data_IF_459725582547
#
_entry.id   IF_459725582547
#
_cell.length_a   1.000
_cell.length_b   1.000
_cell.length_c   1.000
_cell.angle_alpha   90.00
_cell.angle_beta   90.00
_cell.angle_gamma   90.00
#
_symmetry.space_group_name_H-M   'P 1'
#
loop_
_entity.id
_entity.type
_entity.pdbx_description
1 polymer ?
#
# COMPACT_ATOMS: atom_id res chain seq x y z
N UNK A 1 -28.56 -59.43 3.51
CA UNK A 1 -27.83 -59.84 2.78
C UNK A 1 -28.56 -59.51 1.45
N UNK A 2 -27.54 -58.89 0.29
CA UNK A 2 -27.91 -59.08 -0.38
C UNK A 2 -26.65 -58.62 -1.74
N UNK A 3 -26.25 -59.45 -2.60
CA UNK A 3 -24.97 -59.70 -3.01
C UNK A 3 -25.41 -59.09 -4.06
N UNK A 4 -24.15 -57.81 -4.26
CA UNK A 4 -23.82 -57.77 -5.91
C UNK A 4 -23.33 -58.20 -6.21
N UNK A 5 -23.54 -58.79 -7.37
CA UNK A 5 -22.62 -59.37 -8.71
C UNK A 5 -21.72 -58.39 -9.15
N UNK A 6 -20.64 -58.38 -9.19
CA UNK A 6 -19.30 -57.57 -9.96
C UNK A 6 -19.31 -58.15 -11.71
N UNK A 7 -20.15 -57.45 -12.44
CA UNK A 7 -19.25 -57.98 -13.93
C UNK A 7 -18.30 -57.40 -14.29
N UNK A 8 -17.84 -58.40 -14.48
CA UNK A 8 -16.50 -58.62 -15.79
C UNK A 8 -16.33 -57.94 -16.80
N UNK A 9 -15.99 -57.26 -17.46
CA UNK A 9 -15.99 -56.31 -18.39
C UNK A 9 -14.45 -56.71 -19.71
N UNK A 10 -15.05 -57.86 -20.15
CA UNK A 10 -13.45 -57.91 -21.29
C UNK A 10 -13.47 -57.13 -22.16
N UNK A 11 -12.57 -56.54 -22.17
CA UNK A 11 -12.33 -55.32 -23.46
C UNK A 11 -11.31 -56.27 -24.72
N UNK A 12 -12.18 -56.72 -25.60
CA UNK A 12 -11.21 -57.38 -27.21
C UNK A 12 -11.00 -56.12 -28.06
N UNK A 13 -9.85 -55.58 -27.52
CA UNK A 13 -9.01 -54.70 -28.79
C UNK A 13 -8.90 -55.09 -29.93
N UNK A 14 -10.06 -55.01 -31.08
CA UNK A 14 -10.03 -55.02 -32.54
C UNK A 14 -9.39 -54.17 -33.39
N UNK A 15 -7.87 -54.41 -33.72
CA UNK A 15 -7.02 -53.37 -34.59
C UNK A 15 -8.17 -52.90 -35.64
N UNK A 16 -8.87 -51.96 -35.52
CA UNK A 16 -10.13 -51.34 -36.79
C UNK A 16 -9.04 -50.00 -36.97
N UNK A 17 -8.67 -49.96 -38.30
CA UNK A 17 -8.42 -48.75 -39.22
C UNK A 17 -9.58 -47.79 -39.04
N UNK A 18 -9.95 -46.74 -38.69
CA UNK A 18 -10.93 -45.89 -38.40
C UNK A 18 -10.73 -44.96 -39.18
N UNK A 19 -10.84 -44.95 -40.82
CA UNK A 19 -10.88 -43.54 -41.05
C UNK A 19 -12.07 -42.47 -41.10
N UNK A 20 -11.43 -41.92 -40.17
CA UNK A 20 -12.46 -41.12 -39.44
C UNK A 20 -12.48 -39.76 -40.57
N UNK A 21 -13.72 -39.86 -41.16
CA UNK A 21 -14.47 -38.88 -42.09
C UNK A 21 -14.75 -37.26 -41.30
N UNK A 22 -14.05 -36.81 -40.93
CA UNK A 22 -14.33 -35.36 -40.33
C UNK A 22 -14.90 -34.72 -41.01
N UNK A 23 -16.22 -34.84 -40.43
CA UNK A 23 -17.42 -33.82 -41.60
C UNK A 23 -17.30 -32.46 -41.42
N UNK A 24 -17.26 -32.09 -42.23
CA UNK A 24 -16.32 -30.39 -42.24
C UNK A 24 -17.19 -29.25 -40.89
N UNK A 25 -18.53 -29.84 -40.41
CA UNK A 25 -19.13 -28.98 -39.64
C UNK A 25 -18.20 -28.70 -38.80
N UNK A 26 -17.81 -29.45 -37.61
CA UNK A 26 -17.03 -29.61 -36.74
C UNK A 26 -15.87 -28.60 -36.65
N UNK A 27 -15.12 -28.30 -37.82
CA UNK A 27 -13.97 -27.65 -37.65
C UNK A 27 -14.21 -26.08 -37.61
N UNK A 28 -15.52 -25.91 -38.40
CA UNK A 28 -15.99 -24.14 -37.87
C UNK A 28 -16.32 -24.20 -36.92
N UNK A 29 -17.19 -25.01 -36.08
CA UNK A 29 -16.88 -23.93 -34.64
C UNK A 29 -15.91 -23.86 -33.63
N UNK A 30 -14.73 -25.18 -34.33
CA UNK A 30 -13.52 -25.15 -33.75
C UNK A 30 -12.91 -23.62 -33.79
N UNK A 31 -13.34 -23.52 -35.26
CA UNK A 31 -12.19 -21.86 -35.45
C UNK A 31 -12.94 -20.90 -35.36
N UNK A 32 -14.58 -21.17 -34.90
CA UNK A 32 -15.51 -19.87 -34.58
C UNK A 32 -15.06 -19.81 -32.78
N UNK A 33 -14.71 -20.92 -32.30
CA UNK A 33 -14.33 -20.50 -30.72
C UNK A 33 -13.40 -20.02 -30.43
N UNK A 34 -12.32 -20.38 -31.63
CA UNK A 34 -10.96 -19.98 -31.14
C UNK A 34 -10.87 -18.43 -31.32
N UNK A 35 -11.63 -17.94 -32.34
CA UNK A 35 -11.59 -16.37 -32.62
C UNK A 35 -12.22 -16.17 -31.38
N UNK A 36 -13.47 -16.14 -31.12
CA UNK A 36 -14.03 -15.64 -29.55
C UNK A 36 -12.98 -15.68 -28.44
N UNK A 37 -12.46 -16.96 -28.19
CA UNK A 37 -11.33 -16.43 -26.94
C UNK A 37 -10.32 -15.38 -27.53
N UNK A 38 -10.08 -15.27 -28.78
CA UNK A 38 -8.69 -14.38 -28.83
C UNK A 38 -9.05 -12.91 -29.13
N UNK A 39 -10.80 -12.64 -29.32
CA UNK A 39 -11.41 -11.46 -29.43
C UNK A 39 -11.56 -10.77 -27.93
N UNK A 40 -11.74 -12.46 -26.91
CA UNK A 40 -11.55 -11.49 -25.60
C UNK A 40 -11.43 -11.37 -24.71
N UNK A 41 -9.97 -11.97 -25.09
CA UNK A 41 -8.42 -11.77 -24.55
C UNK A 41 -8.10 -10.57 -24.99
N UNK A 42 -8.41 -9.91 -26.07
CA UNK A 42 -7.58 -9.22 -26.56
C UNK A 42 -8.37 -7.46 -26.09
N UNK A 43 -10.03 -7.86 -26.18
CA UNK A 43 -10.67 -6.88 -25.18
C UNK A 43 -10.47 -6.48 -23.66
N UNK A 44 -10.41 -8.06 -23.20
CA UNK A 44 -10.03 -7.18 -21.61
C UNK A 44 -8.50 -6.98 -21.07
N UNK A 45 -7.35 -6.98 -22.47
CA UNK A 45 -6.07 -6.24 -21.92
C UNK A 45 -6.47 -4.83 -22.80
N UNK A 46 -7.58 -4.35 -23.47
CA UNK A 46 -7.95 -3.05 -23.93
C UNK A 46 -8.08 -2.21 -22.52
N UNK A 47 -9.37 -3.01 -21.81
CA UNK A 47 -10.22 -2.60 -21.02
C UNK A 47 -8.90 -2.25 -19.80
N UNK A 48 -8.29 -3.34 -19.16
CA UNK A 48 -6.86 -3.39 -18.18
C UNK A 48 -6.23 -2.35 -18.90
N UNK A 49 -5.75 -1.87 -19.69
CA UNK A 49 -4.68 -0.76 -20.27
C UNK A 49 -5.54 0.96 -20.28
N UNK A 50 -6.99 0.70 -20.37
CA UNK A 50 -8.09 1.91 -20.06
C UNK A 50 -7.79 2.11 -18.82
N UNK A 51 -8.09 1.42 -18.05
CA UNK A 51 -8.24 1.57 -16.47
C UNK A 51 -7.20 1.54 -15.99
N UNK A 52 -6.08 1.69 -16.25
CA UNK A 52 -4.28 2.17 -15.80
C UNK A 52 -3.99 3.17 -16.40
N UNK A 53 -5.09 3.76 -17.87
CA UNK A 53 -4.88 5.43 -18.38
C UNK A 53 -5.07 6.14 -17.52
N UNK A 54 -6.70 5.74 -16.78
CA UNK A 54 -7.69 6.57 -16.44
C UNK A 54 -6.63 7.23 -14.63
N UNK A 55 -5.76 6.20 -14.20
CA UNK A 55 -4.66 7.14 -13.26
C UNK A 55 -3.72 7.69 -13.66
N UNK A 56 -3.42 7.44 -14.58
CA UNK A 56 -2.50 8.62 -15.08
C UNK A 56 -2.83 10.21 -15.23
N UNK A 57 -3.75 10.29 -15.63
CA UNK A 57 -4.30 11.41 -15.90
C UNK A 57 -4.59 12.69 -14.81
N UNK A 58 -4.05 12.37 -13.06
CA UNK A 58 -4.56 13.32 -12.01
C UNK A 58 -3.30 14.09 -11.69
N UNK A 59 -2.83 14.59 -12.68
CA UNK A 59 -2.07 15.87 -12.49
C UNK A 59 -2.85 17.28 -13.13
N UNK A 60 -3.81 17.12 -12.29
CA UNK A 60 -4.48 18.60 -12.98
C UNK A 60 -3.45 19.82 -11.80
N UNK A 61 -2.76 20.76 -12.65
CA UNK A 61 -2.31 21.94 -12.45
C UNK A 61 -3.87 22.65 -11.62
N UNK A 62 -3.39 22.56 -10.05
CA UNK A 62 -4.65 23.59 -9.18
C UNK A 62 -4.14 24.72 -9.07
N UNK A 63 -4.59 25.68 -10.46
CA UNK A 63 -4.72 27.10 -9.93
C UNK A 63 -5.41 27.58 -8.91
N UNK A 64 -4.53 27.97 -8.17
CA UNK A 64 -5.16 28.75 -6.67
C UNK A 64 -5.59 29.81 -7.34
N UNK A 65 -7.08 30.79 -7.40
CA UNK A 65 -6.73 32.48 -7.36
C UNK A 65 -6.33 33.22 -5.85
N UNK A 66 -6.23 33.89 -6.43
CA UNK A 66 -5.38 34.92 -5.02
C UNK A 66 -6.69 35.10 -4.70
N UNK A 67 -6.76 35.02 -3.54
CA UNK A 67 -7.51 35.64 -2.17
C UNK A 67 -6.79 37.02 -1.58
N UNK A 68 -6.82 38.14 -1.62
CA UNK A 68 -6.58 39.25 -0.91
C UNK A 68 -7.21 38.99 0.46
N UNK A 69 -6.93 38.63 1.51
CA UNK A 69 -7.32 39.06 3.10
C UNK A 69 -6.12 39.30 3.73
N UNK A 70 -6.64 41.02 3.97
CA UNK A 70 -5.69 42.17 4.56
C UNK A 70 -6.63 41.68 6.55
N UNK A 71 -5.52 42.15 7.36
CA UNK A 71 -5.97 42.42 8.62
C UNK A 71 -5.62 41.44 9.50
N UNK A 72 -4.00 41.81 10.58
CA UNK A 72 -4.00 41.71 11.57
C UNK A 72 -4.54 40.85 12.71
N UNK A 73 -3.62 39.66 13.48
CA UNK A 73 -3.85 40.15 14.62
C UNK A 73 -2.62 39.57 15.41
N UNK A 74 -2.01 40.22 16.21
CA UNK A 74 -0.91 40.31 17.28
C UNK A 74 -1.05 39.24 17.77
N UNK A 75 0.49 38.50 17.82
CA UNK A 75 0.82 37.77 18.87
C UNK A 75 2.15 37.83 18.86
N UNK A 76 2.68 38.32 20.10
CA UNK A 76 3.62 38.87 21.01
C UNK A 76 4.10 37.26 22.10
N UNK A 77 5.27 36.67 21.52
CA UNK A 77 5.84 36.67 22.37
C UNK A 77 7.12 35.18 22.38
N UNK A 78 8.09 35.40 22.40
CA UNK A 78 9.39 34.66 22.68
C UNK A 78 10.02 34.39 21.36
N UNK A 79 10.73 34.68 20.44
CA UNK A 79 12.22 34.84 19.87
C UNK A 79 13.17 35.78 20.37
N UNK A 80 13.25 36.26 21.04
CA UNK A 80 14.26 37.65 21.24
C UNK A 80 15.90 36.86 21.35
N UNK A 81 16.00 36.80 19.90
CA UNK A 81 17.32 36.73 19.68
C UNK A 81 17.52 35.91 18.33
N UNK A 82 18.48 36.16 17.42
CA UNK A 82 18.93 35.98 15.64
C UNK A 82 17.50 36.93 14.95
N UNK A 83 17.45 38.19 14.80
CA UNK A 83 17.04 38.66 13.55
C UNK A 83 18.05 40.17 13.97
N UNK A 84 19.49 40.00 13.84
CA UNK A 84 19.70 41.64 13.05
C UNK A 84 21.08 41.41 12.39
N UNK A 85 19.95 41.43 10.71
CA UNK A 85 20.32 41.70 9.22
C UNK A 85 19.43 41.08 8.50
N UNK A 86 18.16 42.14 8.11
CA UNK A 86 17.67 41.84 6.72
C UNK A 86 17.31 43.45 6.95
N UNK A 87 18.08 44.02 5.69
CA UNK A 87 18.12 45.50 5.28
C UNK A 87 17.02 45.24 4.17
N UNK A 88 16.07 45.24 3.97
CA UNK A 88 14.74 45.97 3.34
C UNK A 88 14.86 47.05 2.28
N UNK A 89 15.76 46.78 1.37
CA UNK A 89 15.80 48.07 -0.20
C UNK A 89 14.29 47.24 -0.56
N UNK A 90 13.17 47.65 -0.68
CA UNK A 90 11.97 47.54 -1.93
C UNK A 90 12.05 47.81 -3.11
N UNK A 91 12.08 47.66 -4.30
CA UNK A 91 10.40 47.13 -4.77
C UNK A 91 10.23 46.66 -5.77
N UNK A 92 8.83 46.71 -6.74
CA UNK A 92 8.49 45.55 -7.40
C UNK A 92 7.64 44.11 -7.15
N UNK A 93 6.43 44.44 -6.98
CA UNK A 93 5.86 43.49 -7.39
C UNK A 93 5.88 42.22 -7.80
N UNK A 94 5.60 40.81 -7.43
CA UNK A 94 5.59 39.91 -7.73
C UNK A 94 6.49 38.67 -7.59
N UNK A 95 7.00 38.55 -6.43
CA UNK A 95 8.23 37.59 -6.27
C UNK A 95 7.31 36.57 -5.46
N UNK A 96 7.79 35.41 -6.23
CA UNK A 96 7.68 33.92 -5.28
C UNK A 96 8.55 33.84 -4.68
N UNK A 97 8.52 33.94 -3.46
CA UNK A 97 9.31 33.21 -2.07
C UNK A 97 9.16 31.51 -2.33
N UNK A 98 10.73 31.17 -2.57
CA UNK A 98 10.74 29.64 -3.09
C UNK A 98 11.89 29.83 -1.95
N UNK A 99 11.24 29.54 -0.31
CA UNK A 99 11.70 28.74 0.52
C UNK A 99 13.17 27.43 -0.06
N UNK A 100 14.43 27.62 0.13
CA UNK A 100 15.14 26.40 -0.12
C UNK A 100 15.79 25.84 0.97
N UNK A 101 15.40 25.19 1.52
CA UNK A 101 15.09 24.21 2.48
C UNK A 101 17.08 23.96 2.54
N UNK A 102 18.05 24.00 1.87
CA UNK A 102 19.37 23.29 1.58
C UNK A 102 20.58 23.74 2.78
N UNK A 103 20.21 24.91 2.91
CA UNK A 103 21.01 25.95 3.96
C UNK A 103 20.34 25.97 5.48
N UNK A 104 20.23 24.90 6.09
CA UNK A 104 19.44 24.93 7.58
C UNK A 104 20.95 23.97 8.03
N UNK A 105 22.40 24.34 8.14
CA UNK A 105 22.73 24.22 9.02
C UNK A 105 22.73 24.57 10.95
N UNK A 106 22.13 23.41 11.49
CA UNK A 106 21.82 24.03 12.90
C UNK A 106 23.39 24.11 13.45
N UNK A 107 23.41 25.22 13.75
CA UNK A 107 24.81 25.29 14.01
C UNK A 107 24.43 24.82 16.05
N UNK A 108 24.27 23.53 16.25
CA UNK A 108 24.13 23.22 17.29
C UNK A 108 25.52 23.86 18.11
N UNK A 109 25.18 24.45 18.86
CA UNK A 109 26.10 25.42 20.36
C UNK A 109 26.82 24.05 20.82
N UNK A 110 28.49 24.46 20.80
CA UNK A 110 29.26 23.57 21.01
C UNK A 110 29.48 23.28 22.61
N UNK A 111 28.92 23.72 23.43
CA UNK A 111 28.26 23.88 24.53
C UNK A 111 28.08 22.78 25.54
N UNK A 112 27.06 21.81 24.52
CA UNK A 112 26.50 20.53 24.66
C UNK A 112 27.74 18.83 24.71
N UNK A 113 29.15 19.61 24.39
CA UNK A 113 30.04 18.23 23.79
C UNK A 113 30.45 18.14 25.52
N UNK A 114 30.30 18.50 26.72
CA UNK A 114 31.37 18.63 27.44
C UNK A 114 30.88 17.42 28.46
N UNK A 115 30.07 17.08 28.80
CA UNK A 115 29.17 15.96 28.88
C UNK A 115 28.66 14.63 28.65
N UNK A 116 29.14 13.97 27.55
CA UNK A 116 28.89 13.10 27.13
C UNK A 116 29.97 11.58 27.40
N UNK A 117 29.28 10.78 28.24
CA UNK A 117 30.03 9.76 29.13
C UNK A 117 30.59 9.01 28.25
N UNK A 118 31.68 8.94 28.58
CA UNK A 118 33.36 8.17 28.18
C UNK A 118 32.89 6.94 27.90
N UNK A 119 33.40 6.98 26.35
CA UNK A 119 33.29 5.36 25.56
C UNK A 119 32.09 4.91 25.75
N UNK A 120 30.98 5.60 25.16
CA UNK A 120 30.05 4.12 24.44
C UNK A 120 30.69 3.09 24.16
N UNK A 121 30.86 1.75 24.84
CA UNK A 121 31.37 0.43 24.25
C UNK A 121 31.27 0.07 22.83
N UNK A 122 32.57 0.63 21.72
CA UNK A 122 32.62 0.25 20.63
C UNK A 122 31.86 -0.92 20.21
N UNK A 123 31.00 -1.01 20.04
CA UNK A 123 30.30 -3.11 20.01
C UNK A 123 31.40 -3.19 18.56
N UNK A 124 31.61 -4.59 19.37
CA UNK A 124 32.74 -5.20 18.65
C UNK A 124 31.81 -5.03 16.90
N UNK A 125 32.16 -5.49 16.13
CA UNK A 125 32.07 -5.38 14.70
C UNK A 125 31.98 -6.93 14.82
N UNK A 126 30.52 -7.88 15.26
CA UNK A 126 29.96 -8.66 15.23
C UNK A 126 29.52 -9.22 13.90
N UNK A 127 30.04 -10.17 13.39
CA UNK A 127 30.23 -11.54 12.62
C UNK A 127 28.42 -11.29 12.19
N UNK A 128 27.97 -10.22 11.26
CA UNK A 128 26.59 -10.06 10.70
C UNK A 128 26.00 -11.23 10.21
N UNK A 129 25.94 -12.75 11.20
CA UNK A 129 25.37 -14.00 10.45
C UNK A 129 24.25 -13.80 9.41
N UNK A 130 24.61 -14.18 7.98
CA UNK A 130 23.97 -13.86 6.97
C UNK A 130 22.90 -15.20 7.30
N UNK A 131 22.64 -15.70 8.01
CA UNK A 131 21.21 -16.77 8.76
C UNK A 131 20.13 -16.17 8.86
N UNK A 132 20.38 -14.59 9.11
CA UNK A 132 19.42 -14.46 9.89
C UNK A 132 17.97 -13.59 9.11
N UNK A 133 18.63 -13.47 7.85
CA UNK A 133 17.87 -13.07 6.31
C UNK A 133 16.57 -13.86 6.10
N UNK A 134 16.73 -15.12 6.75
CA UNK A 134 15.77 -16.03 6.34
C UNK A 134 14.69 -16.06 7.20
N UNK A 135 14.38 -15.62 8.41
CA UNK A 135 13.65 -15.45 9.79
C UNK A 135 12.82 -14.12 9.22
N UNK A 136 13.18 -12.99 8.74
CA UNK A 136 12.51 -11.99 8.89
C UNK A 136 11.27 -11.30 8.24
N UNK A 137 10.18 -11.46 9.16
CA UNK A 137 8.53 -11.49 9.06
C UNK A 137 8.01 -10.10 9.45
N UNK A 138 8.03 -9.77 8.51
CA UNK A 138 7.39 -8.06 7.99
C UNK A 138 5.76 -8.42 8.51
N UNK A 139 5.22 -7.47 9.43
CA UNK A 139 3.29 -7.04 9.27
C UNK A 139 3.24 -5.92 9.27
N UNK A 140 2.69 -5.75 8.30
CA UNK A 140 1.79 -3.95 8.02
C UNK A 140 0.39 -3.71 9.49
N UNK A 141 0.52 -2.55 10.19
CA UNK A 141 -0.15 -2.76 10.83
C UNK A 141 -0.89 -1.18 11.00
N UNK A 142 -2.29 -0.92 10.75
CA UNK A 142 -3.00 -0.05 10.33
C UNK A 142 -4.07 0.21 11.20
N UNK A 143 -3.92 1.43 11.71
CA UNK A 143 -4.80 1.82 13.32
C UNK A 143 -5.79 2.69 12.65
N UNK A 144 -7.05 2.37 12.71
CA UNK A 144 -8.37 3.55 11.96
C UNK A 144 -9.22 3.84 13.66
N UNK A 145 -9.72 4.96 13.32
CA UNK A 145 -10.75 5.73 13.65
C UNK A 145 -11.60 6.23 12.84
N UNK A 146 -12.98 6.25 12.91
CA UNK A 146 -14.02 7.86 12.18
C UNK A 146 -13.41 8.26 10.85
N UNK A 147 -12.28 8.01 10.36
CA UNK A 147 -11.94 8.23 8.96
C UNK A 147 -12.27 7.85 7.63
N UNK A 148 -12.87 7.31 6.99
CA UNK A 148 -12.97 6.08 5.92
C UNK A 148 -12.32 6.52 5.03
N UNK A 149 -12.68 7.60 5.08
CA UNK A 149 -12.04 8.29 3.40
C UNK A 149 -10.55 8.46 3.87
N UNK A 150 -9.66 8.76 4.69
CA UNK A 150 -8.50 8.90 4.50
C UNK A 150 -7.72 7.16 4.78
N UNK A 151 -8.87 6.24 5.69
CA UNK A 151 -8.39 4.84 5.28
C UNK A 151 -8.65 4.25 3.91
N UNK A 152 -9.68 4.73 3.36
CA UNK A 152 -9.48 4.00 1.74
C UNK A 152 -8.37 4.97 1.01
N UNK A 153 -7.91 5.76 1.18
CA UNK A 153 -6.80 6.51 0.50
C UNK A 153 -5.16 6.24 1.06
N UNK A 154 -4.96 5.41 2.50
CA UNK A 154 -3.69 4.70 3.08
C UNK A 154 -4.06 3.13 2.28
N UNK A 155 -5.10 2.48 1.83
CA UNK A 155 -4.88 1.03 1.81
C UNK A 155 -4.99 1.17 -0.07
N UNK A 156 -5.69 2.24 -0.49
CA UNK A 156 -5.14 2.01 -1.72
C UNK A 156 -3.32 2.25 -1.90
N UNK A 157 -2.88 3.35 -1.42
CA UNK A 157 -1.28 3.60 -1.23
C UNK A 157 -0.71 2.28 -1.05
N UNK A 158 -1.03 1.49 0.10
CA UNK A 158 -0.36 0.45 0.18
C UNK A 158 -0.70 -0.37 -0.61
N UNK A 159 -1.76 -1.10 -0.95
CA UNK A 159 -2.01 -1.91 -2.34
C UNK A 159 -1.17 -1.28 -3.83
N UNK A 160 -0.76 -0.33 -3.51
CA UNK A 160 -0.25 0.26 -5.06
C UNK A 160 1.06 0.22 -4.41
N UNK A 161 2.01 -0.30 -3.31
CA UNK A 161 3.22 -0.73 -2.95
C UNK A 161 4.15 -1.48 -3.38
N UNK A 162 5.26 -1.49 -3.74
CA UNK A 162 5.85 -2.54 -4.26
C UNK A 162 6.78 -2.95 -3.13
N UNK A 163 6.34 -4.66 -3.15
CA UNK A 163 6.86 -5.97 -1.99
C UNK A 163 7.81 -6.81 -2.22
N UNK A 164 7.85 -6.25 -3.54
CA UNK A 164 8.22 -7.63 -4.48
C UNK A 164 10.28 -8.06 -4.05
N UNK A 165 10.47 -7.53 -3.00
CA UNK A 165 11.71 -7.78 -2.26
C UNK A 165 12.26 -9.24 -1.86
N UNK A 166 13.09 -9.41 -2.46
CA UNK A 166 14.04 -11.18 -2.25
C UNK A 166 13.73 -11.77 -0.88
N UNK A 167 13.07 -11.06 0.31
CA UNK A 167 12.98 -11.74 1.24
C UNK A 167 11.81 -11.78 2.78
N UNK A 168 10.65 -11.04 1.68
CA UNK A 168 9.53 -11.38 2.19
C UNK A 168 8.60 -12.24 1.45
N UNK A 169 8.77 -13.40 1.77
CA UNK A 169 7.77 -14.46 0.93
C UNK A 169 6.31 -14.20 1.71
N UNK A 170 5.41 -13.35 2.83
CA UNK A 170 4.31 -13.13 2.40
C UNK A 170 4.61 -11.51 3.75
N UNK A 171 3.51 -10.67 3.90
CA UNK A 171 3.59 -9.31 4.25
C UNK A 171 2.48 -9.54 5.11
N UNK A 172 2.06 -9.68 6.28
CA UNK A 172 0.26 -9.59 7.00
C UNK A 172 -0.11 -8.62 7.08
N UNK A 173 -1.19 -8.10 6.91
CA UNK A 173 -1.51 -6.68 7.13
C UNK A 173 -3.44 -6.98 8.00
N UNK A 174 -2.84 -5.76 9.04
CA UNK A 174 -3.61 -6.19 10.49
C UNK A 174 -4.44 -4.72 10.16
N UNK A 175 -5.60 -4.47 10.24
CA UNK A 175 -6.66 -3.13 10.40
C UNK A 175 -7.10 -3.52 11.63
N UNK A 176 -6.95 -2.36 12.29
CA UNK A 176 -7.02 -2.07 13.72
C UNK A 176 -8.13 -1.58 13.87
N UNK A 177 -9.79 -1.24 13.92
CA UNK A 177 -10.45 -0.02 13.66
C UNK A 177 -10.66 0.14 15.37
N UNK A 178 -10.29 1.21 15.91
CA UNK A 178 -11.40 1.66 17.33
C UNK A 178 -12.44 2.06 16.99
N UNK A 179 -14.13 1.51 18.16
CA UNK A 179 -14.94 1.66 18.46
C UNK A 179 -14.94 2.60 18.35
N UNK A 180 -16.97 3.05 18.04
CA UNK A 180 -17.21 4.29 18.10
C UNK A 180 -17.18 5.10 16.89
N UNK A 181 -16.91 4.97 15.71
CA UNK A 181 -16.63 5.19 14.62
C UNK A 181 -17.86 4.66 13.65
N UNK A 182 -18.14 5.51 12.40
CA UNK A 182 -19.24 5.17 11.41
C UNK A 182 -18.89 3.61 10.94
N UNK A 183 -20.22 3.17 10.40
CA UNK A 183 -19.73 1.63 10.24
C UNK A 183 -19.13 1.71 8.68
N UNK A 184 -19.21 2.69 8.19
CA UNK A 184 -18.37 2.90 6.76
C UNK A 184 -16.71 3.11 6.95
N UNK A 185 -16.13 2.94 8.01
CA UNK A 185 -14.33 2.60 8.25
C UNK A 185 -14.73 0.97 8.02
N UNK A 186 -15.63 0.17 8.94
CA UNK A 186 -15.69 -0.88 8.73
C UNK A 186 -15.35 -1.42 7.29
N UNK A 187 -16.33 -0.89 6.93
CA UNK A 187 -17.15 -1.57 5.28
C UNK A 187 -15.12 -1.12 4.33
N UNK A 188 -15.10 -0.39 4.61
CA UNK A 188 -13.96 0.04 3.60
C UNK A 188 -12.60 -0.69 3.69
N UNK A 189 -12.50 -1.34 5.19
CA UNK A 189 -11.43 -2.10 5.94
C UNK A 189 -11.82 -3.38 5.29
N UNK A 190 -12.67 -4.57 5.14
CA UNK A 190 -13.63 -5.52 4.52
C UNK A 190 -13.20 -5.80 3.36
N UNK A 191 -13.67 -4.65 2.58
CA UNK A 191 -14.23 -4.53 0.91
C UNK A 191 -12.34 -4.63 0.48
N UNK A 192 -11.31 -4.04 0.95
CA UNK A 192 -10.32 -3.70 0.63
C UNK A 192 -9.67 -5.65 0.58
N UNK A 193 -8.81 -5.39 -0.70
CA UNK A 193 -8.29 -6.90 -1.55
C UNK A 193 -6.90 -6.57 -0.76
N UNK A 194 -6.33 -7.53 0.09
CA UNK A 194 -4.96 -7.49 0.01
C UNK A 194 -4.12 -8.79 -0.43
N UNK A 195 -3.18 -8.45 -1.47
CA UNK A 195 -2.42 -9.25 -2.60
C UNK A 195 -1.11 -9.63 -2.01
N UNK A 196 -0.86 -9.32 -1.01
CA UNK A 196 0.89 -9.69 -0.38
C UNK A 196 0.87 -10.20 0.57
N UNK A 197 -0.47 -11.26 1.40
CA UNK A 197 -0.27 -12.05 2.28
C UNK A 197 -1.70 -12.14 3.15
N UNK A 198 -1.54 -12.55 3.97
CA UNK A 198 -3.17 -12.51 4.73
C UNK A 198 -3.13 -10.92 5.70
N UNK A 199 -4.44 -11.20 5.39
CA UNK A 199 -4.99 -9.86 6.15
C UNK A 199 -6.46 -10.05 7.32
N UNK A 200 -6.19 -9.10 8.08
CA UNK A 200 -7.30 -8.93 9.33
C UNK A 200 -7.26 -8.04 9.66
N UNK A 201 -9.12 -8.15 9.86
CA UNK A 201 -9.88 -7.08 10.43
C UNK A 201 -9.97 -6.79 11.45
N UNK A 202 -9.63 -6.21 12.59
CA UNK A 202 -10.47 -6.79 13.91
C UNK A 202 -10.91 -5.11 14.35
N UNK A 203 -12.15 -4.66 14.96
CA UNK A 203 -12.93 -4.16 14.84
C UNK A 203 -13.12 -3.96 16.54
N UNK A 204 -12.87 -2.98 16.99
CA UNK A 204 -13.47 -2.80 18.83
C UNK A 204 -15.12 -2.31 18.97
N UNK A 205 -15.69 -2.94 19.94
CA UNK A 205 -17.15 -2.28 19.81
C UNK A 205 -17.43 -0.97 20.53
N UNK A 206 -16.04 -0.66 21.06
CA UNK A 206 -16.04 0.43 22.38
C UNK A 206 -14.66 1.14 21.89
N UNK A 207 -14.79 2.36 21.62
CA UNK A 207 -13.57 3.45 21.86
C UNK A 207 -12.46 3.01 22.86
N UNK A 208 -11.43 2.17 22.55
CA UNK A 208 -10.33 1.41 23.77
C UNK A 208 -9.12 3.04 23.55
N UNK A 209 -9.21 3.61 22.37
CA UNK A 209 -8.10 4.54 22.48
C UNK A 209 -6.74 4.08 21.84
N UNK A 210 -6.26 4.82 21.09
CA UNK A 210 -5.04 4.28 20.64
C UNK A 210 -3.90 3.96 21.19
N UNK A 211 -3.53 4.35 22.70
CA UNK A 211 -2.63 3.80 23.61
C UNK A 211 -3.42 2.06 23.55
N UNK A 212 -4.35 1.86 24.23
CA UNK A 212 -4.19 0.56 24.26
C UNK A 212 -4.70 -0.11 23.52
N UNK A 213 -4.93 0.07 22.31
CA UNK A 213 -4.91 -0.40 20.46
C UNK A 213 -3.50 -1.29 20.52
N UNK A 214 -2.18 -0.31 20.56
CA UNK A 214 -0.83 -0.20 20.51
C UNK A 214 -0.44 -1.34 21.65
N UNK A 215 -0.87 -1.28 22.92
CA UNK A 215 -0.52 -1.88 23.85
C UNK A 215 -0.48 -3.60 23.91
N UNK A 216 -1.91 -3.47 23.10
CA UNK A 216 -2.89 -4.90 22.73
C UNK A 216 -2.03 -5.88 21.65
N UNK A 217 -1.47 -5.05 20.50
CA UNK A 217 -0.60 -5.61 19.81
C UNK A 217 0.89 -6.45 20.17
N UNK A 218 0.71 -7.52 21.14
CA UNK A 218 1.04 -8.65 21.66
C UNK A 218 0.66 -9.64 20.47
N UNK A 219 2.25 -10.30 19.86
CA UNK A 219 2.05 -11.40 18.93
C UNK A 219 2.25 -12.64 20.08
N UNK A 220 0.56 -13.39 20.05
CA UNK A 220 0.05 -14.64 20.28
C UNK A 220 1.49 -15.78 20.10
#
# INVERSE_FOLDING_TARGET
>A
MNEKKQGQFEVQLLEGKMNFKIRRVGWFYVVVGLLLIQTFVTISVLLFRFTLEKRRGGLGKVLIPGTNVSQETTTTAIFSDVVDSVETQGNSSNDTFLIRFDELKFNLNSSFQDHLPEKVPRRHSGHFDQNFSDSIRVSIQVIAFSRPKSLKTLLTQLGDADYRTKSASSIDLYIRIDGGGPQEVVDVANEFEWMFGEKHVMHNQKATGLRRMWTSIRPQ
#
